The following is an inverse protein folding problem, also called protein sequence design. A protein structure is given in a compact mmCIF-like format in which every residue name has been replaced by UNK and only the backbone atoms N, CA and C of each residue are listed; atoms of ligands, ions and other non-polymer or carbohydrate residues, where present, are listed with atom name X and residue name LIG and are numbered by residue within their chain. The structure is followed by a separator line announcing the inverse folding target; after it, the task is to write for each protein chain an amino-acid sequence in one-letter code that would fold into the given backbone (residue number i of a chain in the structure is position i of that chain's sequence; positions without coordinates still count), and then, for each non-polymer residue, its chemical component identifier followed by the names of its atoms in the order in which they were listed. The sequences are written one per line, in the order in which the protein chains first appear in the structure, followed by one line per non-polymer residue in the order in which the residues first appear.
data_IF_210152378434
#
_entry.id   IF_210152378434
#
_cell.length_a   1.000
_cell.length_b   1.000
_cell.length_c   1.000
_cell.angle_alpha   90.00
_cell.angle_beta   90.00
_cell.angle_gamma   90.00
#
_symmetry.space_group_name_H-M   'P 1'
#
loop_
_entity.id
_entity.type
_entity.pdbx_description
1 polymer ?
#
# COMPACT_ATOMS: atom_id res chain seq x y z
N UNK A 1 3.66 6.59 7.95
CA UNK A 1 5.41 6.99 7.73
C UNK A 1 5.75 7.96 7.66
N UNK A 2 6.18 9.34 8.13
CA UNK A 2 6.77 10.51 7.85
C UNK A 2 8.33 10.17 7.66
N UNK A 3 8.75 10.87 6.35
CA UNK A 3 9.99 11.10 6.16
C UNK A 3 10.77 12.19 6.44
N UNK A 4 11.93 12.82 6.90
CA UNK A 4 12.36 14.49 6.90
C UNK A 4 13.71 14.48 6.02
N UNK A 5 13.93 13.19 5.74
CA UNK A 5 15.01 13.32 4.75
C UNK A 5 15.03 12.79 3.42
N UNK A 6 15.27 12.98 2.08
CA UNK A 6 15.57 13.17 0.78
C UNK A 6 15.52 11.52 0.46
N UNK A 7 16.89 11.04 1.53
CA UNK A 7 17.15 9.27 1.08
C UNK A 7 15.94 8.34 1.89
N UNK A 8 15.31 9.00 2.95
CA UNK A 8 14.14 8.16 3.44
C UNK A 8 13.08 7.55 3.21
N UNK A 9 12.40 9.10 1.98
CA UNK A 9 11.45 9.64 1.71
C UNK A 9 11.91 8.13 0.01
N UNK A 10 12.37 8.44 -0.47
CA UNK A 10 13.46 7.44 -1.20
C UNK A 10 13.23 6.03 -0.97
N UNK A 11 13.72 5.61 -0.19
CA UNK A 11 13.42 4.49 0.32
C UNK A 11 11.80 3.98 0.60
N UNK A 12 11.57 4.52 1.52
CA UNK A 12 10.17 4.98 1.23
C UNK A 12 9.49 4.34 0.36
N UNK A 13 9.09 4.85 -0.50
CA UNK A 13 8.50 5.21 -1.92
C UNK A 13 8.78 3.92 -3.02
N UNK A 14 9.71 3.56 -2.78
CA UNK A 14 10.34 2.01 -3.29
C UNK A 14 9.66 0.88 -2.36
N UNK A 15 9.85 0.98 -1.37
CA UNK A 15 8.88 0.31 -0.49
C UNK A 15 7.95 0.03 -0.57
N UNK A 16 6.99 0.76 -0.34
CA UNK A 16 5.52 1.51 -0.64
C UNK A 16 5.32 1.14 -1.98
N UNK A 17 5.86 1.20 -3.40
CA UNK A 17 5.18 0.96 -4.64
C UNK A 17 5.15 -0.75 -4.50
N UNK A 18 6.44 -1.62 -4.19
CA UNK A 18 6.32 -2.53 -4.47
C UNK A 18 5.37 -3.50 -3.43
N UNK A 19 4.65 -2.64 -2.59
CA UNK A 19 4.19 -3.22 -1.76
C UNK A 19 2.83 -3.21 -2.27
N UNK A 20 2.24 -1.95 -2.86
CA UNK A 20 0.70 -1.78 -4.11
C UNK A 20 1.10 -2.69 -5.16
N UNK A 21 1.67 -3.19 -5.17
CA UNK A 21 1.58 -3.74 -6.79
C UNK A 21 1.78 -5.05 -6.53
N UNK A 22 0.33 -5.33 -8.12
CA UNK A 22 0.14 -7.06 -8.55
C UNK A 22 1.31 -7.25 -8.63
N UNK A 23 1.60 -9.05 -8.21
CA UNK A 23 2.59 -9.82 -8.64
C UNK A 23 1.58 -10.61 -9.32
N UNK A 24 0.85 -10.18 -10.20
CA UNK A 24 0.14 -11.25 -11.32
C UNK A 24 1.24 -11.05 -12.41
N UNK A 25 1.83 -11.76 -13.18
CA UNK A 25 1.79 -11.91 -14.58
C UNK A 25 1.29 -11.22 -15.90
N UNK A 26 2.04 -10.37 -16.21
CA UNK A 26 1.77 -9.44 -17.33
C UNK A 26 1.19 -9.88 -18.69
N UNK A 27 -0.50 -10.44 -18.70
CA UNK A 27 -1.14 -10.63 -20.01
C UNK A 27 -2.12 -11.99 -20.00
N UNK A 28 -2.23 -12.01 -18.24
CA UNK A 28 -3.60 -12.69 -17.65
C UNK A 28 -4.74 -11.84 -18.38
N UNK A 29 -6.07 -12.15 -18.61
CA UNK A 29 -7.15 -11.68 -17.89
C UNK A 29 -7.43 -10.82 -16.66
N UNK A 30 -7.09 -11.91 -16.32
CA UNK A 30 -7.57 -11.75 -14.17
C UNK A 30 -6.75 -12.22 -13.53
N UNK A 31 -6.84 -11.02 -12.05
CA UNK A 31 -5.43 -11.69 -11.33
C UNK A 31 -5.34 -13.01 -11.12
N UNK A 32 -4.25 -13.40 -10.38
CA UNK A 32 -4.46 -14.80 -10.22
C UNK A 32 -4.59 -15.52 -8.42
N UNK A 33 -5.52 -15.64 -7.88
CA UNK A 33 -5.78 -15.75 -6.55
C UNK A 33 -4.71 -16.22 -5.68
N UNK A 34 -4.09 -15.03 -4.67
CA UNK A 34 -3.44 -14.84 -3.90
C UNK A 34 -2.05 -13.86 -4.15
N UNK A 35 -2.24 -13.63 -5.50
CA UNK A 35 -1.20 -13.22 -6.33
C UNK A 35 -1.44 -11.14 -6.33
N UNK A 36 -2.58 -10.85 -6.13
CA UNK A 36 -2.80 -9.41 -5.68
C UNK A 36 -2.33 -8.60 -4.83
N UNK A 37 -2.29 -7.14 -4.87
CA UNK A 37 -1.52 -6.64 -3.66
C UNK A 37 -2.39 -7.03 -2.32
N UNK A 38 -1.27 -6.90 -1.22
CA UNK A 38 -1.53 -6.95 0.13
C UNK A 38 -1.71 -5.78 0.61
N UNK A 39 -1.47 -4.36 0.00
CA UNK A 39 -1.29 -3.21 0.86
C UNK A 39 -2.29 -2.52 -0.38
N UNK A 40 -2.96 -1.21 -0.39
CA UNK A 40 -3.78 -0.01 -0.52
C UNK A 40 -2.68 1.14 -0.52
N UNK A 41 -2.28 2.05 -1.22
CA UNK A 41 -2.03 3.32 -0.87
C UNK A 41 -3.10 4.37 -0.17
N UNK A 42 -2.86 4.83 1.35
CA UNK A 42 -3.82 5.61 1.33
C UNK A 42 -3.42 7.37 1.01
N UNK A 43 -2.29 7.46 0.34
CA UNK A 43 -1.90 8.63 -0.10
C UNK A 43 -2.20 8.79 -1.37
N UNK A 44 -2.42 9.92 -2.28
CA UNK A 44 -1.69 10.15 -3.60
C UNK A 44 -0.38 10.77 -3.64
N UNK A 45 0.53 10.04 -3.35
CA UNK A 45 2.43 10.45 -3.47
C UNK A 45 2.48 10.47 -2.15
N UNK A 46 3.48 11.79 -1.87
CA UNK A 46 4.10 12.29 -0.80
C UNK A 46 3.23 13.53 -0.31
N UNK A 47 2.18 13.12 0.53
CA UNK A 47 1.72 14.85 1.19
C UNK A 47 2.75 15.62 1.77
N UNK A 48 2.22 16.88 2.20
CA UNK A 48 3.49 17.76 2.60
C UNK A 48 2.14 18.32 3.63
N UNK A 49 3.26 19.04 4.83
CA UNK A 49 2.15 19.83 5.48
C UNK A 49 1.77 21.29 4.71
N UNK A 50 0.73 21.49 5.11
CA UNK A 50 -0.09 22.74 4.83
C UNK A 50 0.56 24.09 4.98
N UNK A 51 0.25 25.30 4.50
CA UNK A 51 1.15 26.48 4.64
C UNK A 51 0.88 26.97 5.87
N UNK A 52 -0.31 26.79 6.78
CA UNK A 52 -0.38 26.87 8.33
C UNK A 52 0.15 26.29 9.14
N UNK A 53 0.35 25.46 9.23
CA UNK A 53 1.40 24.10 9.62
C UNK A 53 3.14 24.44 9.48
N UNK A 54 3.12 24.62 8.10
CA UNK A 54 4.59 24.71 7.61
C UNK A 54 5.18 26.28 8.54
N UNK A 55 3.88 27.48 8.69
CA UNK A 55 4.35 28.84 9.13
C UNK A 55 4.78 28.43 10.87
N UNK A 56 3.58 27.85 11.23
CA UNK A 56 3.62 27.19 12.89
C UNK A 56 4.53 26.46 13.14
N UNK A 57 5.27 25.63 12.38
CA UNK A 57 6.39 24.55 12.68
C UNK A 57 7.13 24.39 11.34
N UNK A 58 8.23 25.13 11.46
CA UNK A 58 9.11 25.07 10.27
C UNK A 58 9.76 24.07 9.17
N UNK A 59 10.11 23.17 10.74
CA UNK A 59 10.59 21.89 10.52
C UNK A 59 9.52 20.80 9.17
N UNK A 60 8.37 20.98 9.34
CA UNK A 60 7.70 20.30 8.54
C UNK A 60 7.52 20.34 7.54
N UNK A 61 8.13 21.34 7.01
CA UNK A 61 8.26 21.65 5.49
C UNK A 61 9.21 20.51 4.77
N UNK A 62 9.54 20.02 5.35
CA UNK A 62 10.90 19.15 4.51
C UNK A 62 9.99 17.52 4.95
N UNK A 63 8.81 17.86 5.47
CA UNK A 63 8.11 16.18 5.90
C UNK A 63 7.39 15.53 4.88
N UNK A 64 7.44 14.55 4.32
CA UNK A 64 7.34 13.75 3.61
C UNK A 64 5.95 12.53 4.21
N UNK A 65 4.66 12.58 4.38
CA UNK A 65 3.66 11.67 4.61
C UNK A 65 3.70 10.77 3.57
N UNK A 66 3.64 9.27 3.67
CA UNK A 66 3.14 8.32 2.80
C UNK A 66 2.45 7.14 4.16
N UNK A 67 0.93 6.52 3.70
CA UNK A 67 0.51 5.86 4.55
C UNK A 67 0.18 4.03 3.33
N UNK A 68 0.14 3.27 3.52
CA UNK A 68 -0.74 2.39 3.60
C UNK A 68 -1.29 1.36 4.30
N UNK A 69 -2.43 1.11 3.97
CA UNK A 69 -3.39 0.16 4.40
C UNK A 69 -3.17 -1.45 4.01
N UNK A 70 -3.10 -2.13 4.99
CA UNK A 70 -3.43 -3.57 4.69
C UNK A 70 -4.62 -4.23 4.50
N UNK A 71 -4.99 -4.82 3.16
CA UNK A 71 -5.78 -5.38 2.56
C UNK A 71 -5.78 -6.99 2.87
N UNK A 72 -6.18 -7.06 3.79
CA UNK A 72 -6.75 -8.77 3.39
C UNK A 72 -7.78 -9.82 2.08
N UNK A 73 -7.03 -10.34 2.14
CA UNK A 73 -7.60 -11.31 1.01
C UNK A 73 -7.95 -12.45 1.31
N UNK A 74 -9.26 -12.28 2.49
CA UNK A 74 -10.60 -13.13 2.35
C UNK A 74 -11.59 -12.76 1.99
N UNK A 75 -12.31 -13.56 1.10
CA UNK A 75 -12.11 -15.45 0.74
C UNK A 75 -11.93 -15.75 -0.33
N UNK A 76 -11.20 -16.80 -0.50
CA UNK A 76 -11.15 -18.23 -1.32
C UNK A 76 -12.35 -18.63 -0.44
N UNK A 77 -13.13 -19.30 -1.33
CA UNK A 77 -14.14 -19.91 -0.43
C UNK A 77 -14.11 -21.05 -0.20
N UNK A 78 -13.90 -21.42 0.94
CA UNK A 78 -13.76 -22.64 1.73
C UNK A 78 -14.57 -23.76 1.01
N UNK A 79 -14.05 -24.69 0.02
CA UNK A 79 -14.35 -25.31 -0.72
C UNK A 79 -14.91 -26.81 0.67
N UNK A 80 -16.06 -26.65 0.78
CA UNK A 80 -17.12 -27.78 1.97
C UNK A 80 -16.85 -28.98 0.53
N UNK A 81 -16.15 -29.36 0.48
CA UNK A 81 -16.20 -30.49 0.44
C UNK A 81 -16.66 -31.54 1.65
N UNK A 82 -18.26 -31.65 1.30
CA UNK A 82 -18.86 -32.49 2.11
C UNK A 82 -19.60 -33.14 0.96
N UNK A 83 -18.46 -34.66 0.59
CA UNK A 83 -19.25 -35.69 0.68
C UNK A 83 -20.63 -36.70 0.59
N UNK A 84 -20.05 -37.04 -0.72
CA UNK A 84 -21.81 -37.53 -1.26
C UNK A 84 -21.12 -39.38 0.15
N UNK A 85 -22.41 -39.49 0.76
CA UNK A 85 -22.32 -40.48 1.12
C UNK A 85 -23.86 -41.06 1.38
N UNK A 86 -24.28 -42.02 0.45
CA UNK A 86 -25.92 -42.68 1.21
C UNK A 86 -27.00 -41.92 0.86
#
# INVERSE_FOLDING_TARGET
MMAYQSLEDRIVKRVFADAVASKTPIGLPVELPGHGPRFRSLTHGAERADAAEMERNPRSAAVRLRALQRIDHEAEPRHATGKGDS
#
